data_IF_196383021423
#
_entry.id   IF_196383021423
#
_cell.length_a   1.000
_cell.length_b   1.000
_cell.length_c   1.000
_cell.angle_alpha   90.00
_cell.angle_beta   90.00
_cell.angle_gamma   90.00
#
_symmetry.space_group_name_H-M   'P 1'
#
loop_
_entity.id
_entity.type
_entity.pdbx_description
1 polymer ?
#
# COMPACT_ATOMS: atom_id res chain seq x y z
N UNK A 1 86.86 -11.77 5.18
CA UNK A 1 86.13 -10.66 5.46
C UNK A 1 84.70 -10.52 5.00
N UNK A 2 83.40 -10.93 5.99
CA UNK A 2 82.92 -10.22 6.53
C UNK A 2 82.38 -8.82 5.71
N UNK A 3 81.28 -8.72 5.41
CA UNK A 3 79.75 -8.32 6.37
C UNK A 3 78.60 -8.88 6.17
N UNK A 4 77.61 -9.75 7.23
CA UNK A 4 76.22 -9.86 7.03
C UNK A 4 75.69 -9.06 6.96
N UNK A 5 74.01 -8.01 8.14
CA UNK A 5 73.35 -8.77 7.84
C UNK A 5 72.04 -9.28 6.99
N UNK A 6 70.97 -10.21 7.64
CA UNK A 6 69.57 -9.64 7.57
C UNK A 6 68.24 -9.42 6.50
N UNK A 7 67.48 -10.67 6.34
CA UNK A 7 66.02 -10.39 6.03
C UNK A 7 65.10 -11.48 6.75
N UNK A 8 63.79 -11.05 7.16
CA UNK A 8 63.25 -12.19 7.84
C UNK A 8 62.06 -12.32 6.82
N UNK A 9 62.13 -14.07 6.54
CA UNK A 9 60.72 -14.20 6.28
C UNK A 9 60.85 -15.83 6.64
N UNK A 10 59.82 -16.53 7.54
CA UNK A 10 59.36 -17.71 7.72
C UNK A 10 58.42 -17.96 6.86
N UNK A 11 58.77 -19.72 6.69
CA UNK A 11 58.06 -20.62 5.79
C UNK A 11 56.70 -20.93 6.39
N UNK A 12 55.51 -20.41 6.07
CA UNK A 12 54.18 -21.41 6.87
C UNK A 12 54.09 -22.37 6.24
N UNK A 13 53.82 -23.62 7.17
CA UNK A 13 53.34 -24.78 6.81
C UNK A 13 52.03 -25.06 6.13
N UNK A 14 51.76 -26.24 5.63
CA UNK A 14 50.64 -26.82 4.81
C UNK A 14 50.25 -28.37 6.13
N UNK A 15 48.98 -27.80 6.21
CA UNK A 15 48.07 -29.17 6.33
C UNK A 15 47.29 -28.99 8.05
N UNK A 16 45.67 -28.67 7.87
CA UNK A 16 44.98 -29.58 8.47
C UNK A 16 43.81 -28.54 8.82
N UNK A 17 42.99 -29.07 8.45
CA UNK A 17 41.20 -28.10 8.74
C UNK A 17 40.07 -28.59 7.35
N UNK A 18 40.00 -30.15 6.75
CA UNK A 18 38.68 -30.56 6.37
C UNK A 18 37.71 -31.37 7.07
N UNK A 19 38.19 -30.98 8.49
CA UNK A 19 36.83 -31.71 9.40
C UNK A 19 35.92 -30.75 9.85
N UNK A 20 35.74 -30.07 9.68
CA UNK A 20 35.02 -29.36 10.59
C UNK A 20 33.07 -28.75 9.65
N UNK A 21 33.33 -28.65 8.27
CA UNK A 21 32.45 -28.64 7.79
C UNK A 21 31.28 -29.59 7.17
N UNK A 22 31.42 -31.17 7.52
CA UNK A 22 30.43 -32.14 7.25
C UNK A 22 29.67 -32.30 7.67
N UNK A 23 29.49 -32.40 8.99
CA UNK A 23 27.94 -32.12 10.32
C UNK A 23 27.41 -31.38 9.99
N UNK A 24 27.85 -30.41 9.49
CA UNK A 24 26.14 -29.56 9.89
C UNK A 24 25.36 -29.52 8.46
N UNK A 25 25.84 -30.03 7.14
CA UNK A 25 25.72 -30.51 5.56
C UNK A 25 25.05 -31.66 6.29
N UNK A 26 25.65 -32.55 6.64
CA UNK A 26 25.19 -34.04 6.62
C UNK A 26 23.56 -33.91 7.21
N UNK A 27 23.18 -32.85 8.38
CA UNK A 27 22.25 -32.47 9.20
C UNK A 27 21.09 -31.90 8.46
N UNK A 28 21.66 -31.18 7.58
CA UNK A 28 20.60 -29.99 6.89
C UNK A 28 20.09 -31.43 5.67
N UNK A 29 20.95 -32.30 5.04
CA UNK A 29 20.22 -33.02 4.21
C UNK A 29 19.26 -34.06 4.44
N UNK A 30 19.41 -34.52 6.24
CA UNK A 30 18.54 -34.92 6.66
C UNK A 30 16.96 -34.43 7.36
N UNK A 31 17.22 -33.20 7.14
CA UNK A 31 15.75 -32.20 7.52
C UNK A 31 15.37 -32.34 6.57
N UNK A 32 16.23 -31.95 5.54
CA UNK A 32 15.57 -31.86 3.52
C UNK A 32 14.85 -32.93 3.36
N UNK A 33 15.30 -34.38 3.55
CA UNK A 33 14.68 -35.53 3.32
C UNK A 33 13.37 -35.94 4.15
N UNK A 34 13.07 -35.77 5.57
CA UNK A 34 11.98 -35.62 6.22
C UNK A 34 11.29 -34.50 6.12
N UNK A 35 11.29 -33.32 5.08
CA UNK A 35 10.31 -32.17 4.86
C UNK A 35 9.83 -33.29 3.45
N UNK A 36 10.52 -33.43 2.68
CA UNK A 36 10.56 -33.75 1.77
C UNK A 36 8.51 -35.18 1.83
N UNK A 37 9.40 -36.13 3.24
CA UNK A 37 8.46 -37.57 3.41
C UNK A 37 7.27 -36.56 3.16
N UNK A 38 7.25 -36.09 4.95
CA UNK A 38 5.65 -35.00 5.63
C UNK A 38 5.32 -34.21 4.59
N UNK A 39 5.66 -33.75 3.16
CA UNK A 39 5.33 -33.11 2.36
C UNK A 39 4.32 -33.97 1.44
N UNK A 40 4.78 -35.21 1.06
CA UNK A 40 4.75 -36.31 -0.06
C UNK A 40 3.47 -36.45 0.46
N UNK A 41 3.03 -37.19 1.87
CA UNK A 41 2.31 -37.86 2.28
C UNK A 41 1.23 -36.70 3.41
N UNK A 42 1.38 -35.73 3.17
CA UNK A 42 0.19 -34.81 2.95
C UNK A 42 -0.28 -33.98 1.65
N UNK A 43 0.13 -34.18 0.57
CA UNK A 43 -0.27 -33.76 -0.34
C UNK A 43 -0.95 -35.14 -0.67
N UNK A 44 -0.87 -36.75 -0.42
CA UNK A 44 -1.22 -37.44 -1.25
C UNK A 44 -2.85 -37.92 -0.16
N UNK A 45 -2.80 -37.82 1.05
CA UNK A 45 -4.09 -37.55 2.30
C UNK A 45 -5.04 -36.37 1.27
N UNK A 46 -4.52 -35.41 1.33
CA UNK A 46 -5.34 -34.44 0.37
C UNK A 46 -5.47 -34.44 -1.00
N UNK A 47 -5.23 -35.55 -1.86
CA UNK A 47 -5.98 -35.80 -2.78
C UNK A 47 -6.89 -36.68 -3.09
N UNK A 48 -6.50 -37.87 -1.77
CA UNK A 48 -7.80 -39.33 -1.41
C UNK A 48 -8.48 -38.32 -0.82
N UNK A 49 -8.65 -37.05 0.04
CA UNK A 49 -9.86 -36.52 0.54
C UNK A 49 -10.81 -35.76 -0.28
N UNK A 50 -10.10 -35.31 -1.36
CA UNK A 50 -10.45 -34.46 -2.65
C UNK A 50 -11.25 -35.17 -3.35
N UNK A 51 -10.62 -36.49 -3.70
CA UNK A 51 -11.39 -37.48 -4.41
C UNK A 51 -12.67 -37.93 -4.21
N UNK A 52 -12.48 -38.19 -2.86
CA UNK A 52 -13.67 -39.07 -1.73
C UNK A 52 -14.73 -38.23 -1.71
N UNK A 53 -14.67 -36.43 -1.53
CA UNK A 53 -15.84 -35.38 -1.36
C UNK A 53 -16.08 -35.22 -2.93
N UNK A 54 -15.43 -35.23 -4.01
CA UNK A 54 -16.33 -35.21 -5.43
C UNK A 54 -17.14 -36.49 -5.67
N UNK A 55 -16.52 -37.80 -5.51
CA UNK A 55 -17.01 -38.71 -5.87
C UNK A 55 -18.18 -38.90 -4.60
N UNK A 56 -18.63 -38.38 -3.33
CA UNK A 56 -19.59 -38.16 -2.74
C UNK A 56 -20.90 -36.88 -3.18
N UNK A 57 -20.20 -36.10 -3.92
CA UNK A 57 -20.87 -35.14 -4.34
C UNK A 57 -21.92 -35.27 -5.71
N UNK A 58 -21.16 -36.16 -6.58
CA UNK A 58 -21.33 -36.52 -7.72
C UNK A 58 -22.85 -37.98 -7.46
N UNK A 59 -22.81 -38.80 -5.85
CA UNK A 59 -24.02 -39.65 -5.91
C UNK A 59 -25.27 -38.95 -5.07
N UNK A 60 -25.22 -37.75 -4.60
CA UNK A 60 -26.62 -36.71 -4.35
C UNK A 60 -26.80 -36.18 -5.34
N UNK A 61 -26.56 -35.89 -6.68
CA UNK A 61 -27.19 -34.74 -7.59
C UNK A 61 -27.93 -35.60 -8.24
N UNK A 62 -29.00 -35.78 -7.87
CA UNK A 62 -30.72 -36.36 -8.01
C UNK A 62 -31.72 -35.63 -8.13
N UNK A 63 -32.19 -35.03 -8.94
CA UNK A 63 -34.30 -34.41 -8.52
C UNK A 63 -33.85 -32.63 -8.31
N UNK A 64 -33.93 -31.83 -9.35
CA UNK A 64 -35.34 -31.12 -9.22
C UNK A 64 -35.12 -30.49 -10.51
N UNK A 65 -36.19 -30.72 -11.12
CA UNK A 65 -36.54 -30.47 -12.57
C UNK A 65 -37.61 -29.25 -12.46
N UNK A 66 -37.14 -28.37 -12.50
CA UNK A 66 -38.06 -27.14 -12.52
C UNK A 66 -37.98 -26.13 -13.82
N UNK A 67 -38.89 -26.26 -14.86
CA UNK A 67 -39.60 -25.84 -15.78
C UNK A 67 -39.26 -24.55 -16.45
N UNK A 68 -38.39 -23.55 -16.97
CA UNK A 68 -38.49 -22.15 -17.37
C UNK A 68 -39.27 -21.25 -17.66
N UNK A 69 -40.17 -20.61 -16.90
CA UNK A 69 -41.22 -19.77 -17.41
C UNK A 69 -40.44 -18.47 -18.62
N UNK A 70 -41.54 -18.35 -19.29
CA UNK A 70 -41.12 -17.58 -20.43
C UNK A 70 -41.00 -16.36 -19.94
N UNK A 71 -40.02 -15.28 -20.10
CA UNK A 71 -40.32 -13.56 -19.62
C UNK A 71 -41.56 -12.84 -20.79
N UNK A 72 -42.10 -12.12 -19.93
CA UNK A 72 -43.32 -11.38 -20.43
C UNK A 72 -42.33 -9.75 -21.09
N UNK A 73 -43.30 -9.92 -22.37
CA UNK A 73 -42.39 -8.43 -23.25
C UNK A 73 -41.96 -7.53 -22.27
N UNK A 74 -41.04 -6.39 -22.37
CA UNK A 74 -41.38 -5.26 -21.94
C UNK A 74 -41.75 -3.85 -22.47
N UNK A 75 -42.73 -3.46 -21.48
CA UNK A 75 -43.41 -2.26 -21.77
C UNK A 75 -43.14 -1.19 -23.15
N UNK A 76 -43.34 -0.17 -23.46
CA UNK A 76 -42.40 0.64 -24.62
C UNK A 76 -42.08 1.59 -23.56
N UNK A 77 -40.67 2.36 -24.00
CA UNK A 77 -40.69 3.76 -23.21
C UNK A 77 -41.74 4.49 -23.16
N UNK A 78 -41.50 5.51 -21.82
CA UNK A 78 -42.67 6.41 -22.06
C UNK A 78 -41.97 7.87 -22.59
N UNK A 79 -41.96 8.67 -23.28
CA UNK A 79 -41.41 9.76 -24.18
C UNK A 79 -40.61 10.75 -23.18
N UNK A 80 -39.44 11.43 -23.65
CA UNK A 80 -38.86 12.10 -22.79
C UNK A 80 -39.55 13.75 -22.35
N UNK A 81 -40.13 14.53 -20.97
CA UNK A 81 -40.24 15.90 -21.20
C UNK A 81 -39.05 16.98 -21.54
N UNK A 82 -39.26 17.70 -22.10
CA UNK A 82 -38.57 18.68 -22.99
C UNK A 82 -38.51 19.95 -21.45
N UNK A 83 -37.55 20.81 -21.71
CA UNK A 83 -37.22 21.98 -21.06
C UNK A 83 -37.13 22.15 -19.25
N UNK A 84 -35.90 23.02 -19.31
CA UNK A 84 -35.03 24.55 -19.72
C UNK A 84 -33.45 24.23 -19.59
N UNK A 85 -33.02 24.68 -20.64
CA UNK A 85 -31.73 24.90 -20.59
C UNK A 85 -31.54 26.38 -20.19
N UNK A 86 -30.53 26.55 -18.84
CA UNK A 86 -30.49 28.26 -18.41
C UNK A 86 -28.68 27.70 -18.86
N UNK A 87 -28.40 28.92 -19.61
CA UNK A 87 -27.15 29.08 -20.17
C UNK A 87 -26.80 30.00 -18.84
N UNK A 88 -26.03 29.95 -18.34
CA UNK A 88 -24.75 30.90 -17.38
C UNK A 88 -23.38 31.10 -18.08
N UNK A 89 -22.96 32.35 -18.90
CA UNK A 89 -21.80 32.40 -19.38
C UNK A 89 -21.05 32.58 -18.54
N UNK A 90 -19.76 32.34 -18.80
CA UNK A 90 -18.25 31.91 -18.18
C UNK A 90 -18.20 33.23 -17.24
N UNK A 91 -17.70 33.75 -16.10
CA UNK A 91 -16.91 34.49 -15.58
C UNK A 91 -15.30 34.30 -15.30
N UNK A 92 -14.36 35.17 -15.49
CA UNK A 92 -13.10 35.35 -16.05
C UNK A 92 -12.42 35.22 -14.12
N UNK A 93 -11.61 34.47 -14.12
CA UNK A 93 -11.23 34.14 -12.71
C UNK A 93 -10.46 35.29 -12.51
N UNK A 94 -10.51 35.64 -10.71
CA UNK A 94 -9.86 36.86 -10.16
C UNK A 94 -8.60 36.20 -9.48
N UNK A 95 -7.26 37.16 -9.91
CA UNK A 95 -6.28 36.64 -9.83
C UNK A 95 -6.07 36.49 -8.68
N UNK A 96 -5.25 35.41 -8.14
CA UNK A 96 -4.68 34.49 -6.66
C UNK A 96 -4.90 35.55 -5.62
N UNK A 97 -5.49 35.29 -4.73
CA UNK A 97 -5.11 35.57 -3.19
C UNK A 97 -3.97 35.06 -2.19
N UNK A 98 -3.27 35.32 -1.26
CA UNK A 98 -2.63 35.12 -0.81
C UNK A 98 -2.65 34.24 0.35
N UNK A 99 -2.56 32.56 0.19
CA UNK A 99 -2.70 31.76 1.33
C UNK A 99 -3.07 32.59 2.81
N UNK A 100 -4.42 32.53 3.25
CA UNK A 100 -4.83 32.41 4.61
C UNK A 100 -3.93 31.46 5.81
N UNK A 101 -3.74 31.81 6.42
CA UNK A 101 -3.13 30.30 7.30
C UNK A 101 -4.40 29.69 8.13
N UNK A 102 -4.49 28.49 8.27
CA UNK A 102 -4.91 27.35 8.69
C UNK A 102 -5.82 27.62 9.74
N UNK A 103 -6.93 27.84 9.88
CA UNK A 103 -8.39 27.71 10.93
C UNK A 103 -7.71 27.15 12.10
N UNK A 104 -7.25 27.28 13.41
CA UNK A 104 -7.16 26.31 14.61
C UNK A 104 -8.60 26.05 15.09
N UNK A 105 -8.82 25.02 14.70
CA UNK A 105 -9.88 24.28 15.36
C UNK A 105 -9.76 24.28 16.76
N UNK A 106 -10.56 25.15 17.21
CA UNK A 106 -10.53 25.35 19.08
C UNK A 106 -11.68 24.08 19.35
N UNK A 107 -11.58 23.17 19.51
CA UNK A 107 -12.30 21.68 19.82
C UNK A 107 -12.91 22.53 21.21
N UNK A 108 -14.02 22.86 21.72
CA UNK A 108 -14.51 22.99 23.05
C UNK A 108 -15.18 21.95 23.25
N UNK A 109 -14.72 20.70 23.99
CA UNK A 109 -15.01 19.42 24.97
C UNK A 109 -15.39 20.02 26.11
N UNK A 110 -16.22 20.21 25.92
CA UNK A 110 -17.62 19.81 27.54
C UNK A 110 -18.12 17.96 27.06
N UNK A 111 -16.51 17.47 28.13
CA UNK A 111 -16.96 16.23 28.46
C UNK A 111 -17.02 16.25 30.33
N UNK A 112 -17.50 15.67 31.11
CA UNK A 112 -16.80 15.51 32.05
C UNK A 112 -16.28 14.47 32.67
N UNK A 113 -15.32 14.29 32.95
CA UNK A 113 -14.28 13.22 32.84
C UNK A 113 -12.88 13.64 33.26
N UNK A 114 -12.46 13.59 34.32
CA UNK A 114 -10.99 13.61 34.85
C UNK A 114 -9.62 14.07 33.57
N UNK A 115 -9.69 14.95 32.96
CA UNK A 115 -8.41 14.92 32.57
C UNK A 115 -7.62 14.82 33.32
N UNK A 116 -6.42 13.94 33.12
CA UNK A 116 -4.82 13.23 34.10
C UNK A 116 -3.93 13.94 33.80
N UNK A 117 -3.36 14.81 34.38
CA UNK A 117 -2.33 15.84 34.02
C UNK A 117 -1.01 14.90 33.11
N UNK A 118 -1.14 14.01 33.22
CA UNK A 118 0.02 12.86 32.85
C UNK A 118 -0.30 12.81 31.24
N UNK A 119 -1.61 13.15 30.38
CA UNK A 119 -1.62 12.78 28.45
C UNK A 119 -1.07 14.22 28.23
N UNK A 120 -1.55 15.55 28.97
CA UNK A 120 -1.27 16.58 28.74
C UNK A 120 0.36 16.77 28.54
N UNK A 121 0.90 16.11 29.36
CA UNK A 121 2.33 16.10 29.82
C UNK A 121 3.35 15.36 28.84
N UNK A 122 2.67 13.67 28.56
CA UNK A 122 3.40 13.26 27.17
C UNK A 122 3.42 13.59 25.89
N UNK A 123 1.95 14.49 25.82
CA UNK A 123 1.82 15.16 24.30
C UNK A 123 2.95 16.81 24.12
N UNK A 124 2.68 17.52 25.19
CA UNK A 124 3.82 18.27 25.15
C UNK A 124 5.29 18.19 25.01
N UNK A 125 5.68 16.68 25.55
CA UNK A 125 6.84 16.02 25.57
C UNK A 125 7.39 15.71 24.05
N UNK A 126 6.49 15.75 23.24
CA UNK A 126 6.37 15.26 22.21
C UNK A 126 6.48 16.42 20.88
N UNK A 127 5.65 17.75 21.23
CA UNK A 127 5.88 18.72 20.46
C UNK A 127 7.44 19.58 20.39
N UNK A 128 8.00 19.55 21.57
CA UNK A 128 9.42 20.13 22.14
C UNK A 128 10.65 19.38 21.29
N UNK A 129 10.32 18.00 20.50
CA UNK A 129 11.07 17.21 19.83
C UNK A 129 11.24 17.57 18.34
N UNK A 130 9.82 17.92 17.90
CA UNK A 130 9.83 18.52 16.42
C UNK A 130 11.44 19.44 16.46
N UNK A 131 11.82 19.99 16.92
CA UNK A 131 12.72 20.99 16.80
C UNK A 131 13.87 20.90 15.90
N UNK A 132 14.44 19.92 15.69
CA UNK A 132 15.51 19.50 15.26
C UNK A 132 16.20 18.46 14.46
N UNK A 133 15.58 17.87 13.26
CA UNK A 133 15.50 16.61 12.65
C UNK A 133 16.18 16.89 11.27
N UNK A 134 17.76 16.05 11.03
CA UNK A 134 17.94 16.04 9.63
C UNK A 134 16.63 16.24 8.46
N UNK A 135 16.98 17.68 7.82
CA UNK A 135 16.48 17.43 6.39
C UNK A 135 16.80 16.30 5.56
N UNK A 136 15.29 15.66 5.27
CA UNK A 136 15.79 14.51 4.43
C UNK A 136 16.10 14.88 3.21
N UNK A 137 16.66 14.62 1.60
CA UNK A 137 16.45 14.63 0.42
C UNK A 137 15.56 13.44 0.07
N UNK A 138 14.91 13.84 -1.16
CA UNK A 138 14.42 12.49 -1.44
C UNK A 138 16.01 11.74 -3.17
N UNK A 139 15.48 10.88 -3.23
CA UNK A 139 16.60 10.20 -4.42
C UNK A 139 16.00 9.92 -5.51
N UNK A 140 16.18 9.88 -6.60
CA UNK A 140 15.89 9.08 -7.90
C UNK A 140 17.06 8.26 -8.35
N UNK A 141 16.65 7.24 -9.23
CA UNK A 141 15.07 6.71 -9.61
C UNK A 141 15.30 5.88 -7.49
N UNK A 142 13.79 5.78 -7.47
CA UNK A 142 13.67 4.48 -6.71
C UNK A 142 12.45 3.64 -6.84
N UNK A 143 13.14 2.51 -6.53
CA UNK A 143 13.02 1.01 -6.98
C UNK A 143 11.11 0.58 -5.70
N UNK A 144 10.38 0.52 -5.59
CA UNK A 144 9.45 -0.43 -4.85
C UNK A 144 8.39 -1.36 -5.23
N UNK A 145 9.19 -2.54 -4.29
CA UNK A 145 8.89 -3.98 -4.90
C UNK A 145 7.25 -3.91 -4.54
N UNK A 146 6.42 -4.44 -5.77
CA UNK A 146 4.90 -4.54 -5.75
C UNK A 146 4.44 -5.60 -4.80
N UNK A 147 3.37 -6.00 -4.70
CA UNK A 147 2.78 -7.10 -4.37
C UNK A 147 3.42 -8.64 -3.92
N UNK A 148 3.87 -8.92 -5.41
CA UNK A 148 4.30 -10.11 -6.04
C UNK A 148 5.84 -9.84 -5.79
N UNK A 149 6.43 -8.67 -5.42
CA UNK A 149 7.68 -8.62 -5.64
C UNK A 149 8.26 -8.14 -7.13
N UNK A 150 7.57 -7.76 -7.85
CA UNK A 150 8.18 -7.01 -9.32
C UNK A 150 8.73 -5.69 -8.64
N UNK A 151 9.87 -5.52 -8.96
CA UNK A 151 10.19 -3.69 -8.59
C UNK A 151 9.98 -3.23 -9.40
N UNK A 152 9.21 -1.70 -9.15
CA UNK A 152 8.54 -1.11 -9.63
C UNK A 152 9.31 0.51 -9.84
N UNK A 153 10.16 0.99 -11.03
CA UNK A 153 11.11 1.81 -11.05
C UNK A 153 10.59 3.20 -11.12
N UNK A 154 10.48 4.16 -10.24
CA UNK A 154 10.21 5.71 -10.99
C UNK A 154 11.50 6.46 -10.73
N UNK A 155 11.79 6.78 -12.39
CA UNK A 155 12.67 7.65 -12.38
C UNK A 155 12.50 9.27 -11.65
N UNK A 156 11.39 9.60 -11.68
CA UNK A 156 10.94 11.16 -11.22
C UNK A 156 10.02 10.70 -10.12
N UNK A 157 9.17 11.73 -9.59
CA UNK A 157 8.07 11.96 -8.89
C UNK A 157 6.72 11.55 -10.37
N UNK A 158 5.77 10.97 -9.93
CA UNK A 158 4.60 10.78 -11.15
C UNK A 158 4.08 12.35 -10.49
N UNK A 159 3.26 12.73 -11.59
CA UNK A 159 2.68 14.15 -11.14
C UNK A 159 1.24 13.70 -11.79
N UNK A 160 0.58 12.84 -12.05
CA UNK A 160 -0.42 12.39 -12.64
C UNK A 160 -0.97 11.37 -11.40
N UNK A 161 -1.81 11.06 -10.78
CA UNK A 161 -2.06 10.02 -9.66
C UNK A 161 -3.72 9.12 -9.56
N UNK A 162 -3.81 8.31 -10.26
CA UNK A 162 -4.69 7.47 -10.02
C UNK A 162 -5.09 6.58 -8.44
N UNK A 163 -5.46 7.09 -7.44
CA UNK A 163 -5.48 5.93 -6.57
C UNK A 163 -6.89 5.42 -6.28
N UNK A 164 -7.08 4.31 -5.95
CA UNK A 164 -7.91 3.70 -5.53
C UNK A 164 -7.91 3.06 -3.88
N UNK A 165 -6.85 3.58 -3.47
CA UNK A 165 -7.37 3.20 -2.38
C UNK A 165 -7.74 4.17 -1.23
N UNK A 166 -8.10 4.55 -0.40
CA UNK A 166 -8.40 5.84 0.29
C UNK A 166 -7.20 5.88 1.57
N UNK A 167 -6.64 5.26 1.84
CA UNK A 167 -5.38 5.03 2.68
C UNK A 167 -4.24 5.76 2.35
N UNK A 168 -3.93 5.81 0.72
CA UNK A 168 -3.28 6.62 -0.08
C UNK A 168 -3.63 8.14 -0.66
N UNK A 169 -5.06 7.65 -0.43
CA UNK A 169 -5.51 8.88 -1.00
C UNK A 169 -5.01 10.12 0.55
N UNK A 170 -5.20 9.92 1.48
CA UNK A 170 -5.29 10.33 2.76
C UNK A 170 -3.79 10.73 3.15
N UNK A 171 -3.17 9.45 3.02
CA UNK A 171 -1.12 9.81 2.93
C UNK A 171 -1.21 10.98 1.94
N UNK A 172 -1.33 11.10 0.65
CA UNK A 172 -0.82 11.85 -0.14
C UNK A 172 -1.42 13.17 -0.17
N UNK A 173 -2.37 13.47 0.51
CA UNK A 173 -3.28 15.13 0.75
C UNK A 173 -2.42 15.11 2.15
N UNK A 174 -1.67 14.00 3.03
CA UNK A 174 -1.13 14.71 4.50
C UNK A 174 0.10 15.18 4.06
N UNK A 175 0.85 14.27 3.31
CA UNK A 175 2.34 15.05 2.95
C UNK A 175 2.11 15.99 2.03
N UNK A 176 1.11 16.77 1.56
CA UNK A 176 1.43 17.77 0.86
C UNK A 176 1.41 17.75 -0.54
N UNK A 177 0.95 16.34 -1.08
CA UNK A 177 1.42 15.73 -2.62
C UNK A 177 -0.32 15.51 -3.35
N UNK A 178 -1.07 15.85 -2.32
CA UNK A 178 -2.62 15.31 -2.68
C UNK A 178 -3.05 16.26 -4.09
N UNK A 179 -2.47 17.63 -4.84
CA UNK A 179 -2.33 17.98 -6.21
C UNK A 179 -2.29 17.25 -7.39
N UNK A 180 -1.26 15.86 -6.87
CA UNK A 180 -0.76 15.16 -8.03
C UNK A 180 -1.83 13.85 -8.42
N UNK A 181 -3.48 14.03 -7.16
CA UNK A 181 -4.12 12.59 -7.33
C UNK A 181 -5.50 13.43 -8.34
N UNK A 182 -5.48 12.94 -9.58
CA UNK A 182 -6.22 13.53 -10.75
C UNK A 182 -7.42 12.56 -10.93
N UNK A 183 -7.28 11.30 -10.14
CA UNK A 183 -8.78 10.31 -10.37
C UNK A 183 -8.24 9.40 -8.71
N UNK A 184 -10.12 9.17 -8.81
CA UNK A 184 -10.37 8.00 -7.37
C UNK A 184 -11.39 7.53 -7.40
N UNK A 185 -11.81 6.71 -6.78
CA UNK A 185 -13.27 6.06 -6.16
C UNK A 185 -14.26 6.60 -5.82
N UNK A 186 -15.36 6.16 -6.31
CA UNK A 186 -16.94 6.53 -5.32
C UNK A 186 -16.55 6.82 -4.15
N UNK A 187 -16.00 6.08 -2.89
CA UNK A 187 -16.35 5.94 -1.48
C UNK A 187 -14.99 6.94 -0.73
N UNK A 188 -14.34 7.59 -1.59
CA UNK A 188 -13.23 8.18 -1.34
C UNK A 188 -14.12 9.61 -0.45
N UNK A 189 -14.10 10.16 1.00
CA UNK A 189 -14.69 10.93 1.46
C UNK A 189 -14.24 11.72 2.34
N UNK A 190 -12.38 11.89 2.04
CA UNK A 190 -11.56 12.20 3.31
C UNK A 190 -10.49 12.05 2.61
N UNK A 191 -9.46 12.87 2.29
CA UNK A 191 -9.92 14.39 3.71
C UNK A 191 -11.09 15.26 2.34
N UNK A 192 -11.53 16.41 3.00
CA UNK A 192 -12.90 16.98 2.47
C UNK A 192 -12.03 17.60 0.89
N UNK A 193 -11.11 17.91 0.77
CA UNK A 193 -10.19 18.68 -0.57
C UNK A 193 -10.44 17.16 -1.52
N UNK A 194 -10.43 16.51 -1.02
CA UNK A 194 -9.88 14.98 -1.94
C UNK A 194 -12.03 15.37 -2.58
N UNK A 195 -12.66 15.81 -2.45
CA UNK A 195 -13.76 16.17 -3.14
C UNK A 195 -13.64 16.72 -4.59
N UNK A 196 -12.89 17.42 -5.09
CA UNK A 196 -12.43 17.84 -6.01
C UNK A 196 -11.92 16.75 -6.56
N UNK A 197 -11.55 15.46 -6.51
CA UNK A 197 -10.86 14.76 -7.54
C UNK A 197 -11.41 14.26 -8.16
N UNK A 198 -11.28 13.81 -9.27
CA UNK A 198 -11.94 12.97 -10.13
C UNK A 198 -12.54 11.50 -10.13
N UNK A 199 -14.01 11.32 -10.52
CA UNK A 199 -14.43 9.78 -9.71
C UNK A 199 -14.72 8.87 -11.32
N UNK A 200 -13.79 8.00 -11.03
CA UNK A 200 -13.18 6.74 -12.44
C UNK A 200 -13.97 5.60 -12.27
N UNK A 201 -15.34 5.91 -11.85
CA UNK A 201 -15.85 4.27 -10.67
C UNK A 201 -15.83 3.59 -9.24
N UNK A 202 -16.45 2.68 -8.94
CA UNK A 202 -16.34 2.65 -7.59
C UNK A 202 -15.25 1.86 -6.89
N UNK A 203 -15.04 1.28 -5.95
CA UNK A 203 -14.04 1.05 -5.47
C UNK A 203 -13.44 -0.50 -6.15
N UNK A 204 -14.31 -1.28 -6.69
CA UNK A 204 -14.08 -2.23 -7.04
C UNK A 204 -14.60 -2.62 -8.82
N UNK A 205 -15.53 -1.82 -8.78
CA UNK A 205 -15.96 -1.88 -10.17
C UNK A 205 -15.14 -0.16 -11.23
N UNK A 206 -13.97 -0.32 -11.64
CA UNK A 206 -13.10 0.76 -12.18
C UNK A 206 -13.94 1.17 -13.76
N UNK A 207 -13.75 2.14 -13.64
CA UNK A 207 -14.07 2.63 -15.18
C UNK A 207 -12.46 2.91 -15.86
N UNK A 208 -12.91 1.54 -16.93
CA UNK A 208 -11.31 2.00 -17.24
C UNK A 208 -11.05 3.05 -18.67
N UNK A 209 -12.07 3.10 -19.04
CA UNK A 209 -11.98 4.00 -20.49
C UNK A 209 -11.92 6.06 -19.70
N UNK A 210 -12.70 5.79 -18.99
CA UNK A 210 -12.04 6.97 -17.99
C UNK A 210 -10.84 7.41 -17.19
N UNK A 211 -10.27 6.49 -16.84
CA UNK A 211 -9.04 6.23 -16.26
C UNK A 211 -7.56 6.42 -17.61
N UNK A 212 -7.97 5.60 -18.42
CA UNK A 212 -7.14 5.90 -19.46
C UNK A 212 -7.05 7.49 -20.41
N UNK A 213 -8.39 7.65 -20.19
CA UNK A 213 -8.50 9.33 -21.08
C UNK A 213 -7.88 10.30 -19.51
N UNK A 214 -7.75 9.84 -18.48
CA UNK A 214 -7.27 10.74 -17.80
C UNK A 214 -5.78 10.50 -17.93
N UNK A 215 -4.79 10.08 -18.81
CA UNK A 215 -3.44 10.02 -18.95
C UNK A 215 -2.88 9.68 -17.74
N UNK A 216 -3.00 8.93 -16.47
CA UNK A 216 -1.98 8.82 -15.41
C UNK A 216 -0.49 8.08 -15.84
N UNK A 217 0.54 8.97 -14.57
CA UNK A 217 1.94 8.05 -15.39
C UNK A 217 1.76 7.46 -14.09
N UNK A 218 1.29 7.05 -13.09
CA UNK A 218 0.70 6.28 -11.62
C UNK A 218 -0.64 5.94 -11.63
N UNK A 219 -1.14 4.33 -11.46
CA UNK A 219 -2.44 4.02 -10.76
C UNK A 219 -1.98 3.02 -10.20
N UNK A 220 -2.07 3.54 -8.91
CA UNK A 220 -2.10 2.71 -7.34
C UNK A 220 -3.56 1.88 -7.20
N UNK A 221 -3.61 0.78 -6.81
CA UNK A 221 -4.67 -0.41 -6.80
C UNK A 221 -4.23 -0.19 -5.05
N UNK A 222 -5.54 -1.24 -4.70
CA UNK A 222 -5.61 -2.37 -3.57
C UNK A 222 -5.93 -3.70 -3.77
N UNK A 223 -6.41 -4.15 -4.84
CA UNK A 223 -7.52 -5.10 -5.37
C UNK A 223 -6.49 -5.40 -6.93
N UNK A 224 -6.41 -6.76 -7.22
CA UNK A 224 -5.46 -6.90 -8.17
C UNK A 224 -6.40 -7.12 -9.41
N UNK A 225 -8.03 -6.97 -9.46
CA UNK A 225 -8.71 -6.96 -10.87
C UNK A 225 -7.81 -6.31 -12.10
N UNK A 226 -7.75 -5.16 -11.62
CA UNK A 226 -7.50 -4.46 -13.26
C UNK A 226 -5.83 -4.15 -13.26
N UNK A 227 -5.21 -4.89 -12.32
CA UNK A 227 -3.66 -4.68 -12.92
C UNK A 227 -3.23 -5.34 -14.06
N UNK A 228 -3.39 -6.35 -14.54
CA UNK A 228 -3.04 -6.69 -15.78
C UNK A 228 -3.15 -6.04 -16.64
N UNK A 229 -4.77 -5.54 -16.94
CA UNK A 229 -5.55 -5.03 -18.18
C UNK A 229 -5.14 -3.57 -18.40
N UNK A 230 -4.82 -2.62 -17.08
CA UNK A 230 -3.85 -1.20 -17.00
C UNK A 230 -2.25 -1.77 -17.05
N UNK A 231 -1.66 -2.52 -17.19
CA UNK A 231 -0.35 -2.79 -17.60
C UNK A 231 -0.25 -3.09 -19.06
N UNK A 232 -1.25 -4.05 -19.69
CA UNK A 232 -1.20 -3.76 -20.83
C UNK A 232 -1.85 -2.87 -21.87
N UNK A 233 -2.50 -2.16 -21.27
CA UNK A 233 -2.60 -0.53 -21.54
C UNK A 233 -1.39 0.31 -21.50
N UNK A 234 -0.39 -0.34 -20.86
CA UNK A 234 1.01 0.75 -20.63
C UNK A 234 0.96 1.80 -19.95
N UNK A 235 0.32 1.54 -18.42
CA UNK A 235 0.00 2.55 -17.49
C UNK A 235 1.24 1.37 -16.58
N UNK A 236 2.40 2.17 -15.67
CA UNK A 236 2.88 2.07 -14.68
C UNK A 236 1.46 2.00 -13.45
N UNK A 237 1.83 0.38 -13.10
CA UNK A 237 0.65 -0.08 -11.94
C UNK A 237 1.29 -0.29 -11.01
N UNK A 238 1.25 0.23 -9.56
CA UNK A 238 1.14 0.05 -8.14
C UNK A 238 0.46 -0.49 -7.92
N UNK A 239 0.73 -2.04 -7.12
CA UNK A 239 -0.55 -3.08 -6.34
C UNK A 239 0.59 -3.24 -5.12
N UNK A 240 0.55 -2.64 -4.13
CA UNK A 240 0.87 -2.85 -2.82
C UNK A 240 0.08 -4.26 -2.12
N UNK A 241 0.91 -5.06 -1.11
CA UNK A 241 0.55 -5.98 -0.18
C UNK A 241 -0.28 -5.56 0.93
N UNK A 242 -1.55 -5.65 1.26
CA UNK A 242 -2.15 -5.55 2.24
C UNK A 242 -1.51 -5.72 3.68
N UNK A 243 -1.41 -4.92 4.49
CA UNK A 243 -0.59 -5.18 5.76
C UNK A 243 -1.51 -5.68 6.76
N UNK A 244 -1.09 -7.26 7.10
CA UNK A 244 -2.14 -7.90 7.71
C UNK A 244 -1.65 -8.52 9.17
N UNK A 245 -0.76 -7.90 9.65
CA UNK A 245 0.34 -8.73 10.91
C UNK A 245 0.49 -7.64 11.87
N UNK A 246 1.57 -6.64 11.24
CA UNK A 246 1.99 -5.74 12.12
C UNK A 246 1.72 -4.22 11.22
N UNK A 247 0.63 -2.83 12.61
CA UNK A 247 0.09 -2.22 12.44
C UNK A 247 1.25 -0.76 12.03
N UNK A 248 2.35 -1.38 12.62
CA UNK A 248 3.43 -0.12 12.58
C UNK A 248 4.31 -0.67 11.07
N UNK A 249 4.11 -1.14 10.08
CA UNK A 249 4.04 -0.84 9.00
C UNK A 249 2.96 0.10 7.97
N UNK A 250 2.18 0.78 8.56
CA UNK A 250 1.87 1.96 8.16
C UNK A 250 2.65 2.68 7.91
N UNK A 251 3.98 2.57 9.11
CA UNK A 251 4.49 3.96 8.49
C UNK A 251 5.90 3.89 7.35
N UNK A 252 5.77 2.92 7.21
CA UNK A 252 6.58 2.33 6.10
C UNK A 252 5.88 3.10 4.71
N UNK A 253 4.37 2.56 5.25
CA UNK A 253 3.66 3.24 3.51
C UNK A 253 3.84 4.76 3.77
N UNK A 254 3.96 5.28 4.45
CA UNK A 254 3.90 6.93 4.42
C UNK A 254 5.25 7.35 4.09
N UNK A 255 6.31 6.16 4.50
CA UNK A 255 7.11 6.46 3.70
C UNK A 255 8.04 6.30 2.63
N UNK A 256 7.37 4.88 1.52
CA UNK A 256 6.81 4.89 0.61
C UNK A 256 6.48 6.17 0.01
N UNK A 257 5.63 6.33 0.25
CA UNK A 257 4.26 7.91 -0.59
C UNK A 257 5.33 8.60 -0.59
N UNK A 258 6.38 9.20 0.59
CA UNK A 258 7.75 10.15 0.44
C UNK A 258 8.23 10.10 -0.41
N UNK A 259 8.68 8.68 -0.77
CA UNK A 259 10.01 8.52 -1.51
C UNK A 259 9.66 8.30 -3.47
N UNK A 260 8.45 7.96 -3.27
CA UNK A 260 7.49 8.12 -5.07
C UNK A 260 7.53 9.35 -5.07
N UNK A 261 6.79 10.44 -4.26
CA UNK A 261 6.27 11.59 -4.80
C UNK A 261 7.83 12.34 -4.42
N UNK A 262 8.93 12.37 -3.87
CA UNK A 262 9.99 12.87 -3.09
C UNK A 262 9.51 13.85 -1.94
N UNK A 263 8.34 13.85 -1.10
CA UNK A 263 8.01 14.43 0.15
C UNK A 263 8.00 13.86 0.83
N UNK A 264 10.13 13.51 1.29
CA UNK A 264 10.68 12.58 2.10
C UNK A 264 10.51 13.17 3.25
N UNK A 265 10.35 14.38 3.67
CA UNK A 265 10.28 15.28 4.96
C UNK A 265 9.24 15.04 5.94
N UNK A 266 7.90 15.26 5.10
CA UNK A 266 6.39 15.86 5.14
C UNK A 266 6.17 13.95 5.80
N UNK A 267 6.33 13.03 4.76
CA UNK A 267 6.21 11.31 5.18
C UNK A 267 7.06 10.74 6.36
N UNK A 268 8.16 11.26 6.79
CA UNK A 268 9.25 11.30 7.74
C UNK A 268 8.29 11.73 9.12
N UNK A 269 7.73 13.01 9.13
CA UNK A 269 7.05 13.51 10.08
C UNK A 269 5.67 12.97 10.54
N UNK A 270 5.33 12.38 9.34
CA UNK A 270 3.59 11.61 9.93
C UNK A 270 3.69 10.14 10.15
N UNK A 271 5.04 9.61 9.54
CA UNK A 271 5.61 8.39 10.38
C UNK A 271 6.35 7.91 11.86
N UNK A 272 6.70 9.01 12.05
CA UNK A 272 7.13 8.93 13.62
C UNK A 272 6.24 9.48 14.02
N UNK A 273 5.18 10.35 13.72
CA UNK A 273 3.91 10.64 14.73
C UNK A 273 3.57 9.33 14.96
N UNK A 274 3.13 8.45 13.74
CA UNK A 274 2.20 7.30 13.78
C UNK A 274 3.08 6.42 14.85
N UNK A 275 4.77 6.02 14.54
CA UNK A 275 4.71 5.05 15.59
C UNK A 275 4.64 5.67 16.74
N UNK A 276 5.49 6.88 17.43
CA UNK A 276 4.92 7.29 18.90
C UNK A 276 3.44 6.90 18.99
N UNK A 277 2.60 6.97 18.51
CA UNK A 277 1.24 6.84 19.15
C UNK A 277 1.02 5.49 19.20
N UNK A 278 1.80 4.63 18.46
CA UNK A 278 1.44 3.19 18.63
C UNK A 278 2.08 2.74 19.67
N UNK A 279 3.30 3.06 20.09
CA UNK A 279 4.06 2.91 20.89
C UNK A 279 3.18 3.23 22.34
N UNK A 280 2.34 4.40 22.57
CA UNK A 280 1.95 5.32 23.55
C UNK A 280 0.89 4.17 23.73
N UNK A 281 0.40 3.72 23.15
CA UNK A 281 -0.92 2.66 23.02
C UNK A 281 -0.44 0.82 23.13
N UNK A 282 0.77 0.61 23.28
CA UNK A 282 1.05 -0.58 23.31
C UNK A 282 1.80 -0.85 24.35
N UNK A 283 2.44 0.48 25.02
CA UNK A 283 2.48 0.38 26.91
C UNK A 283 1.75 0.90 27.66
N UNK A 284 0.48 1.31 27.46
CA UNK A 284 -0.61 1.85 27.87
C UNK A 284 -1.54 0.08 28.12
N UNK A 285 -1.09 -0.79 27.04
CA UNK A 285 -1.38 -2.56 27.39
C UNK A 285 -0.68 -3.53 27.37
N UNK A 286 0.44 -3.20 28.30
CA UNK A 286 1.28 -4.06 28.59
C UNK A 286 0.74 -3.82 30.07
#
# INVERSE_FOLDING_TARGET
MHLHPDSPYPPTSIAKGIGAFFIPFQRSLEKSLDLQQETGLKLQNTLFSVLFITLVMIALGCTNSKEPQKPLPSEPALAPIETISTTKSPILPAPAAPALPAPTATIRADIPGKSSATNKRLFSKHIERAKEQPKLFAEFPVSIPDRYGKEIIFDKAPERIIAFDSAAIETLFAIGEGHRVIGTHDYVIYPPEASDVMRVGDAFNMDIEAVLNLEPDLVYLFYPTYKDQLEDAGLKVLLIATIEDDFKKMADHFRMWGAITGAVNNAEAIAEDFEARVEIIETALA
#
